data_IF_549363468253
#
_entry.id   IF_549363468253
#
_cell.length_a   1.000
_cell.length_b   1.000
_cell.length_c   1.000
_cell.angle_alpha   90.00
_cell.angle_beta   90.00
_cell.angle_gamma   90.00
#
_symmetry.space_group_name_H-M   'P 1'
#
loop_
_entity.id
_entity.type
_entity.pdbx_description
1 polymer ?
#
# COMPACT_ATOMS: atom_id res chain seq x y z
N UNK A 1 -2.93 33.43 -10.56
CA UNK A 1 -2.32 33.12 -11.03
C UNK A 1 -2.17 31.60 -10.98
N UNK A 2 -2.62 30.65 -11.46
CA UNK A 2 -2.13 28.91 -11.16
C UNK A 2 -0.77 29.14 -11.44
N UNK A 3 0.19 28.50 -10.59
CA UNK A 3 1.54 28.09 -10.67
C UNK A 3 1.20 27.04 -11.28
N UNK A 4 1.71 26.76 -12.39
CA UNK A 4 2.17 25.07 -12.84
C UNK A 4 3.02 24.47 -12.11
N UNK A 5 2.31 23.79 -11.22
CA UNK A 5 2.77 22.49 -10.04
C UNK A 5 4.10 21.57 -11.31
N UNK A 6 5.51 22.16 -10.85
CA UNK A 6 6.20 21.26 -11.34
C UNK A 6 5.98 19.73 -11.81
N UNK A 7 6.15 18.77 -12.79
CA UNK A 7 6.29 17.00 -12.53
C UNK A 7 7.49 16.50 -13.16
N UNK A 8 7.37 15.13 -13.17
CA UNK A 8 8.28 14.25 -13.54
C UNK A 8 7.19 12.91 -13.80
N UNK A 9 7.55 12.21 -15.58
CA UNK A 9 6.60 10.99 -15.42
C UNK A 9 7.77 10.57 -15.01
N UNK A 10 7.64 9.21 -13.94
CA UNK A 10 8.95 7.98 -13.85
C UNK A 10 7.96 6.86 -13.91
N UNK A 11 8.83 6.05 -14.39
CA UNK A 11 8.93 4.74 -15.27
C UNK A 11 8.66 3.60 -14.03
N UNK A 12 7.60 3.05 -13.66
CA UNK A 12 8.01 1.78 -13.24
C UNK A 12 7.28 0.39 -13.91
N UNK A 13 8.19 -0.95 -13.60
CA UNK A 13 8.33 -2.11 -14.02
C UNK A 13 8.87 -2.37 -15.38
N UNK A 14 9.72 -1.36 -15.24
CA UNK A 14 11.10 -1.47 -16.53
C UNK A 14 10.10 -0.76 -18.01
N UNK A 15 9.16 0.19 -17.49
CA UNK A 15 8.97 1.28 -18.70
C UNK A 15 7.10 0.27 -19.01
N UNK A 16 6.77 -0.69 -17.98
CA UNK A 16 5.37 -1.51 -18.19
C UNK A 16 4.38 -0.11 -18.24
N UNK A 17 4.59 0.49 -17.02
CA UNK A 17 3.60 2.11 -16.78
C UNK A 17 4.75 2.90 -16.42
N UNK A 18 3.74 4.16 -16.58
CA UNK A 18 4.37 5.57 -15.98
C UNK A 18 2.84 6.45 -15.08
N UNK A 19 3.94 6.92 -14.48
CA UNK A 19 3.43 7.81 -13.14
C UNK A 19 3.62 9.40 -13.16
N UNK A 20 3.06 10.00 -13.55
CA UNK A 20 3.19 11.67 -13.43
C UNK A 20 3.34 11.97 -11.82
N UNK A 21 4.39 12.51 -11.14
CA UNK A 21 4.15 13.04 -9.68
C UNK A 21 4.50 14.61 -9.81
N UNK A 22 4.37 15.16 -8.62
CA UNK A 22 4.94 16.40 -7.73
C UNK A 22 6.37 16.13 -8.16
N UNK A 23 6.75 17.51 -8.51
CA UNK A 23 8.67 17.41 -8.44
C UNK A 23 8.56 18.35 -7.36
N UNK A 24 9.54 17.58 -6.48
CA UNK A 24 10.04 18.54 -4.93
C UNK A 24 8.95 18.60 -3.77
N UNK A 25 8.21 18.12 -4.21
CA UNK A 25 6.98 17.88 -3.30
C UNK A 25 6.40 16.79 -2.85
N UNK A 26 5.87 16.33 -1.66
CA UNK A 26 4.94 15.18 -1.35
C UNK A 26 5.79 14.42 -0.52
N UNK A 27 5.44 13.39 -0.63
CA UNK A 27 6.10 11.28 -0.79
C UNK A 27 6.66 10.93 -2.38
N UNK A 28 7.35 10.84 -2.90
CA UNK A 28 7.46 10.38 -4.38
C UNK A 28 7.26 8.88 -4.02
N UNK A 29 6.36 7.99 -4.97
CA UNK A 29 6.43 6.68 -5.26
C UNK A 29 7.60 6.39 -5.81
N UNK A 30 7.77 5.06 -4.66
CA UNK A 30 9.12 4.34 -5.36
C UNK A 30 8.86 2.88 -4.74
N UNK A 31 9.97 1.90 -4.17
CA UNK A 31 10.65 0.44 -3.86
C UNK A 31 9.01 0.33 -3.06
N UNK A 32 8.69 1.40 -1.38
CA UNK A 32 7.69 0.77 -1.12
C UNK A 32 6.52 0.34 -1.90
N UNK A 33 5.68 1.34 -2.91
CA UNK A 33 5.14 0.96 -3.55
C UNK A 33 4.94 -0.37 -4.68
N UNK A 34 6.20 -0.64 -4.93
CA UNK A 34 6.38 -1.61 -6.04
C UNK A 34 6.24 -2.95 -4.86
N UNK A 35 6.97 -3.01 -3.54
CA UNK A 35 6.83 -4.28 -2.40
C UNK A 35 5.52 -4.35 -2.38
N UNK A 36 4.89 -3.33 -1.43
CA UNK A 36 3.39 -3.13 -1.63
C UNK A 36 2.51 -4.08 -2.32
N UNK A 37 3.04 -3.61 -3.66
CA UNK A 37 1.62 -4.36 -4.93
C UNK A 37 1.80 -5.30 -4.75
N UNK A 38 3.14 -5.95 -4.78
CA UNK A 38 3.63 -7.52 -4.87
C UNK A 38 3.08 -8.26 -4.33
N UNK A 39 2.14 -7.68 -2.91
CA UNK A 39 1.80 -8.72 -2.06
C UNK A 39 0.28 -9.03 -2.65
N UNK A 40 0.15 -8.60 -3.54
CA UNK A 40 -1.35 -8.95 -4.07
C UNK A 40 -0.95 -10.13 -5.24
N UNK A 41 -1.51 -11.23 -4.68
CA UNK A 41 -0.99 -12.53 -5.33
C UNK A 41 -1.86 -13.52 -6.28
N UNK A 42 -3.02 -12.69 -5.93
CA UNK A 42 -4.74 -13.59 -6.97
C UNK A 42 -4.38 -13.12 -8.16
N UNK A 43 -4.59 -13.75 -9.31
CA UNK A 43 -4.71 -14.14 -10.44
C UNK A 43 -6.43 -14.36 -11.29
N UNK A 44 -7.24 -14.49 -9.96
CA UNK A 44 -8.64 -14.48 -10.16
C UNK A 44 -9.39 -13.20 -10.67
N UNK A 45 -10.26 -12.67 -11.02
CA UNK A 45 -11.05 -11.81 -10.55
C UNK A 45 -11.63 -11.29 -9.55
N UNK A 46 -10.28 -10.11 -9.38
CA UNK A 46 -10.96 -9.40 -7.70
C UNK A 46 -11.05 -8.01 -8.03
N UNK A 47 -11.65 -7.12 -6.93
CA UNK A 47 -11.50 -5.90 -6.31
C UNK A 47 -10.41 -5.63 -5.38
N UNK A 48 -9.79 -4.19 -5.66
CA UNK A 48 -8.78 -3.74 -4.88
C UNK A 48 -8.93 -2.51 -4.38
N UNK A 49 -8.84 -2.10 -3.44
CA UNK A 49 -8.90 -0.62 -2.64
C UNK A 49 -7.46 -0.69 -2.32
N UNK A 50 -6.83 0.89 -3.08
CA UNK A 50 -5.95 1.45 -2.62
C UNK A 50 -5.80 2.56 -1.96
N UNK A 51 -5.82 2.31 -0.74
CA UNK A 51 -6.06 3.30 0.18
C UNK A 51 -5.17 4.30 0.47
N UNK A 52 -4.75 5.63 0.31
CA UNK A 52 -4.23 6.63 0.58
C UNK A 52 -3.65 6.50 -0.52
N UNK A 53 -3.87 6.25 -2.28
CA UNK A 53 -3.16 6.32 -3.08
C UNK A 53 -1.85 6.90 -3.59
N UNK A 54 -2.08 8.49 -3.18
CA UNK A 54 -1.06 9.60 -3.33
C UNK A 54 -1.72 9.61 -5.09
N UNK A 55 -0.33 9.34 -6.03
CA UNK A 55 -0.12 9.45 -7.36
C UNK A 55 -0.64 7.99 -8.12
N UNK A 56 -1.06 6.76 -7.03
CA UNK A 56 -1.51 5.29 -7.75
C UNK A 56 -0.36 4.68 -8.16
N UNK A 57 0.53 4.72 -7.20
CA UNK A 57 1.85 3.80 -8.01
C UNK A 57 1.23 2.72 -7.26
N UNK A 58 0.87 2.32 -6.11
CA UNK A 58 0.87 0.39 -5.95
C UNK A 58 -0.59 -0.16 -6.64
N UNK A 59 -1.68 0.59 -6.42
CA UNK A 59 -2.46 0.08 -7.43
C UNK A 59 -2.23 0.13 -8.75
N UNK A 60 -1.66 1.25 -9.33
CA UNK A 60 -1.56 0.54 -10.61
C UNK A 60 -0.49 0.12 -11.05
N UNK A 61 0.45 -0.61 -10.12
CA UNK A 61 1.05 -1.95 -10.22
C UNK A 61 0.77 -3.00 -10.10
N UNK A 62 -0.27 -2.64 -9.16
CA UNK A 62 -1.40 -4.31 -9.37
C UNK A 62 -1.96 -4.83 -10.70
N UNK A 63 -2.79 -3.28 -10.91
CA UNK A 63 -3.00 -3.68 -12.07
C UNK A 63 -2.36 -3.71 -13.26
N UNK A 64 -1.08 -3.35 -13.78
CA UNK A 64 -0.44 -3.41 -14.62
C UNK A 64 0.23 -4.93 -14.78
N UNK A 65 -0.25 -5.37 -13.39
CA UNK A 65 0.60 -7.21 -13.69
C UNK A 65 -0.66 -7.98 -13.29
N UNK A 66 -1.72 -7.83 -12.94
CA UNK A 66 -2.76 -8.56 -12.74
C UNK A 66 -4.37 -8.34 -13.86
N UNK A 67 -4.20 -8.74 -14.72
CA UNK A 67 -4.97 -8.94 -16.19
C UNK A 67 -6.39 -8.73 -15.67
N UNK A 68 -6.91 -9.61 -14.72
CA UNK A 68 -8.06 -9.45 -14.06
C UNK A 68 -8.66 -8.49 -12.81
N UNK A 69 -7.61 -7.72 -12.47
CA UNK A 69 -8.13 -7.11 -11.16
C UNK A 69 -8.01 -5.24 -11.53
N UNK A 70 -9.14 -5.40 -10.62
CA UNK A 70 -10.69 -4.08 -11.04
C UNK A 70 -9.80 -3.20 -9.57
N UNK A 71 -8.92 -2.29 -9.36
CA UNK A 71 -8.56 -1.20 -8.48
C UNK A 71 -8.85 0.12 -8.54
N UNK A 72 -9.68 0.36 -7.42
CA UNK A 72 -9.92 1.26 -7.10
C UNK A 72 -8.70 2.26 -6.06
N UNK A 73 -8.04 3.45 -6.41
CA UNK A 73 -7.40 4.71 -5.78
C UNK A 73 -8.29 5.50 -4.98
N UNK A 74 -8.34 5.41 -3.64
CA UNK A 74 -9.11 6.40 -2.87
C UNK A 74 -7.54 7.53 -2.40
N UNK A 75 -7.70 8.58 -2.82
CA UNK A 75 -7.06 9.85 -2.38
C UNK A 75 -7.62 10.73 -1.73
N UNK A 76 -7.72 11.50 -0.78
CA UNK A 76 -8.49 12.98 -0.20
C UNK A 76 -7.28 13.51 -0.72
N UNK A 77 -6.46 13.85 -1.01
CA UNK A 77 -5.55 15.23 -1.61
C UNK A 77 -6.45 14.86 -3.46
N UNK A 78 -7.01 15.98 -3.84
CA UNK A 78 -7.39 16.43 -4.79
C UNK A 78 -5.87 16.91 -5.78
N UNK A 79 -5.38 17.32 -5.74
CA UNK A 79 -3.72 17.46 -6.44
C UNK A 79 -3.20 15.71 -6.77
N UNK A 80 -3.11 14.80 -5.40
CA UNK A 80 -2.49 13.86 -5.90
C UNK A 80 -3.66 12.83 -6.44
N UNK A 81 -4.95 13.45 -6.47
CA UNK A 81 -5.86 12.80 -7.10
C UNK A 81 -6.24 12.86 -8.44
N UNK A 82 -5.49 13.95 -9.24
CA UNK A 82 -5.63 14.61 -10.37
C UNK A 82 -4.05 14.09 -10.76
N UNK A 83 -3.27 13.84 -10.38
CA UNK A 83 -2.40 13.12 -10.61
C UNK A 83 -2.05 11.64 -11.21
N UNK A 84 -3.42 10.81 -10.33
CA UNK A 84 -3.48 9.36 -10.59
C UNK A 84 -4.23 9.36 -11.81
N UNK A 85 -5.25 10.56 -11.76
CA UNK A 85 -6.07 10.63 -13.16
C UNK A 85 -5.49 10.67 -14.75
N UNK A 86 -4.57 11.93 -14.28
CA UNK A 86 -3.87 12.00 -15.54
C UNK A 86 -2.85 10.53 -15.75
N UNK A 87 -1.93 10.06 -15.09
CA UNK A 87 -1.49 9.40 -15.31
C UNK A 87 -2.00 8.02 -16.02
N UNK A 88 -3.31 8.04 -15.55
CA UNK A 88 -4.47 6.95 -16.25
C UNK A 88 -4.49 7.62 -18.00
N UNK A 89 -4.40 8.36 -18.01
CA UNK A 89 -4.17 8.79 -19.46
C UNK A 89 -3.30 8.87 -20.32
N UNK A 90 -2.26 8.58 -20.14
CA UNK A 90 -1.26 8.22 -20.38
C UNK A 90 -1.55 7.08 -21.15
N UNK A 91 -0.88 7.02 -22.58
CA UNK A 91 -0.73 6.22 -23.63
C UNK A 91 -0.11 4.36 -23.27
N UNK A 92 1.03 4.57 -22.67
CA UNK A 92 1.84 3.51 -21.76
C UNK A 92 0.93 2.61 -21.05
N UNK A 93 -0.14 3.26 -20.52
CA UNK A 93 -0.82 2.95 -19.13
C UNK A 93 -2.47 2.22 -20.14
N UNK A 94 -2.70 2.52 -21.11
CA UNK A 94 -4.00 2.20 -21.66
C UNK A 94 -3.93 0.58 -21.58
N UNK A 95 -3.12 -0.34 -21.39
CA UNK A 95 -3.25 -1.96 -21.77
C UNK A 95 -3.90 -2.08 -20.25
N UNK A 96 -4.38 -1.26 -19.06
CA UNK A 96 -5.02 -1.34 -18.09
C UNK A 96 -6.12 0.03 -17.21
N UNK A 97 -5.57 0.90 -17.85
CA UNK A 97 -6.33 1.82 -17.34
C UNK A 97 -7.87 1.93 -17.17
N UNK A 98 -8.35 1.02 -17.91
CA UNK A 98 -9.93 1.12 -18.19
C UNK A 98 -10.63 -0.17 -16.92
N UNK A 99 -9.55 -0.62 -16.31
CA UNK A 99 -9.61 -1.48 -14.97
C UNK A 99 -9.21 -0.72 -13.68
N UNK A 100 -9.05 0.52 -13.64
CA UNK A 100 -8.30 1.45 -12.28
C UNK A 100 -9.47 2.91 -12.20
N UNK A 101 -9.91 3.23 -11.54
CA UNK A 101 -10.91 3.90 -11.25
C UNK A 101 -9.74 4.96 -10.18
N UNK A 102 -10.42 6.07 -9.75
CA UNK A 102 -9.66 7.04 -8.76
C UNK A 102 -11.24 8.07 -8.27
N UNK A 103 -11.25 7.95 -6.94
CA UNK A 103 -11.82 8.13 -6.29
C UNK A 103 -11.50 9.17 -5.03
N UNK A 104 -11.79 10.60 -5.17
CA UNK A 104 -11.48 11.21 -3.93
C UNK A 104 -12.00 10.71 -2.43
N UNK A 105 -11.97 10.95 -1.81
CA UNK A 105 -12.19 9.85 -0.45
C UNK A 105 -11.20 10.32 0.70
N UNK A 106 -11.71 10.49 2.14
CA UNK A 106 -10.99 10.80 3.27
C UNK A 106 -11.43 9.25 3.87
N UNK A 107 -10.42 8.32 3.91
CA UNK A 107 -10.48 6.75 4.57
C UNK A 107 -10.67 7.05 5.99
N UNK A 108 -10.41 7.80 6.51
CA UNK A 108 -10.56 8.01 7.89
C UNK A 108 -12.09 8.25 8.48
N UNK A 109 -12.62 8.18 7.33
CA UNK A 109 -14.68 8.41 7.71
C UNK A 109 -15.31 7.39 7.99
N UNK A 110 -16.38 7.57 8.90
CA UNK A 110 -17.27 6.11 9.29
C UNK A 110 -18.87 5.72 9.11
N UNK A 111 -18.71 5.20 8.90
CA UNK A 111 -20.58 4.39 9.04
C UNK A 111 -21.25 5.21 7.57
N UNK A 112 -22.51 5.73 7.49
CA UNK A 112 -22.42 6.11 6.47
C UNK A 112 -22.29 7.46 5.72
N UNK A 113 -20.90 7.93 6.28
CA UNK A 113 -20.14 9.07 5.81
C UNK A 113 -19.36 8.50 5.06
N UNK A 114 -18.45 7.81 5.22
CA UNK A 114 -17.47 6.80 4.46
C UNK A 114 -18.08 5.97 3.41
N UNK A 115 -19.31 5.81 3.38
CA UNK A 115 -20.34 4.68 2.02
C UNK A 115 -20.33 5.90 1.17
N UNK A 116 -21.35 7.08 1.75
CA UNK A 116 -21.14 8.03 0.49
C UNK A 116 -20.41 8.64 0.15
N UNK A 117 -19.12 8.49 1.02
CA UNK A 117 -17.66 9.14 -0.31
C UNK A 117 -17.25 7.54 -0.93
N UNK A 118 -18.19 6.84 -1.28
CA UNK A 118 -17.27 5.98 -2.04
C UNK A 118 -17.04 4.52 -1.64
N UNK A 119 -16.84 4.72 0.07
CA UNK A 119 -16.01 3.24 0.34
C UNK A 119 -17.17 2.47 0.85
N UNK A 120 -17.63 1.88 -0.02
CA UNK A 120 -18.94 0.71 0.38
C UNK A 120 -18.52 -0.58 1.28
N UNK A 121 -19.24 -0.98 2.33
CA UNK A 121 -19.27 -2.27 2.87
C UNK A 121 -18.81 -3.52 2.37
N UNK A 122 -18.00 -4.51 2.44
CA UNK A 122 -18.01 -5.50 2.23
C UNK A 122 -18.14 -6.04 0.67
N UNK A 123 -16.97 -4.88 -0.27
CA UNK A 123 -16.66 -4.98 -1.57
C UNK A 123 -15.32 -5.05 -1.80
N UNK A 124 -14.64 -5.16 -1.71
CA UNK A 124 -13.22 -5.53 -1.81
C UNK A 124 -12.74 -6.90 -1.43
N UNK A 125 -11.64 -7.44 -2.31
CA UNK A 125 -11.23 -9.05 -2.11
C UNK A 125 -9.85 -8.56 -1.67
N UNK A 126 -9.30 -7.70 -1.63
CA UNK A 126 -7.72 -6.89 -1.16
C UNK A 126 -7.90 -5.59 -0.95
N UNK A 127 -7.41 -5.24 0.36
CA UNK A 127 -6.90 -3.63 0.65
C UNK A 127 -5.32 -3.45 0.61
N UNK A 128 -4.50 -2.59 0.09
CA UNK A 128 -3.60 -2.54 -0.02
C UNK A 128 -3.33 -0.99 0.91
N UNK A 129 -2.34 -0.53 1.57
CA UNK A 129 -2.29 1.00 2.19
C UNK A 129 -0.85 0.90 2.72
N UNK A 130 0.06 2.19 1.86
CA UNK A 130 1.09 2.92 2.16
C UNK A 130 1.08 4.03 3.26
N UNK A 131 0.30 3.83 4.65
CA UNK A 131 0.29 4.94 5.62
C UNK A 131 1.40 6.06 5.26
N UNK A 132 1.06 7.15 5.59
CA UNK A 132 2.24 8.48 5.38
C UNK A 132 3.19 8.23 6.95
N UNK A 133 4.23 7.77 6.90
CA UNK A 133 5.16 8.35 7.82
C UNK A 133 5.50 9.64 8.26
N UNK A 134 5.33 9.91 9.59
CA UNK A 134 5.62 11.14 9.89
C UNK A 134 6.85 11.15 10.43
N UNK A 135 8.41 11.56 9.42
CA UNK A 135 9.46 11.53 10.19
C UNK A 135 9.80 13.13 11.16
N UNK A 136 9.95 12.24 12.24
CA UNK A 136 10.21 12.89 13.38
C UNK A 136 11.40 13.81 13.18
N UNK A 137 11.96 13.57 12.26
CA UNK A 137 13.42 13.91 11.68
C UNK A 137 13.21 15.15 10.81
N UNK A 138 12.37 15.60 10.03
CA UNK A 138 11.91 16.39 9.08
C UNK A 138 12.04 17.70 10.00
N UNK A 139 13.92 18.10 9.59
CA UNK A 139 14.43 19.64 10.48
C UNK A 139 13.33 21.14 10.20
N UNK A 140 12.38 21.26 10.15
CA UNK A 140 11.83 22.35 10.01
C UNK A 140 10.45 22.59 10.45
N UNK A 141 10.09 21.76 11.45
CA UNK A 141 8.47 21.96 11.98
C UNK A 141 8.86 22.56 13.32
N UNK A 142 8.27 24.13 13.58
CA UNK A 142 8.01 24.23 15.21
C UNK A 142 7.62 23.34 16.23
N UNK A 143 7.78 23.04 17.57
CA UNK A 143 7.40 22.12 18.75
C UNK A 143 5.64 22.35 18.41
N UNK A 144 5.00 22.91 17.97
CA UNK A 144 3.43 22.89 18.34
C UNK A 144 3.25 22.42 17.07
N UNK A 145 3.76 22.28 15.97
CA UNK A 145 3.32 21.39 15.00
C UNK A 145 3.98 20.21 15.12
N UNK A 146 4.67 20.09 15.92
CA UNK A 146 5.21 18.29 15.88
C UNK A 146 4.29 17.99 16.79
N UNK A 147 3.71 18.45 17.99
CA UNK A 147 2.73 17.83 18.84
C UNK A 147 1.44 17.55 18.23
N UNK A 148 0.64 18.21 17.01
CA UNK A 148 -0.15 17.64 16.63
C UNK A 148 0.29 17.58 15.02
N UNK A 149 1.01 16.60 15.02
CA UNK A 149 1.42 15.78 13.74
C UNK A 149 1.45 14.64 14.47
N UNK A 150 2.44 14.77 15.99
CA UNK A 150 2.18 13.59 17.07
C UNK A 150 0.83 13.21 17.07
N UNK A 151 0.12 13.85 17.76
CA UNK A 151 -1.48 13.49 17.97
C UNK A 151 -2.13 13.26 16.52
N UNK A 152 -2.34 13.68 15.57
CA UNK A 152 -2.80 12.77 14.04
C UNK A 152 -1.55 11.44 14.26
N UNK A 153 -1.19 11.12 14.30
CA UNK A 153 -0.40 10.02 14.31
C UNK A 153 -0.88 8.65 14.98
N UNK A 154 -1.35 9.33 16.10
CA UNK A 154 -1.99 8.42 17.46
C UNK A 154 -3.59 7.93 16.52
N UNK A 155 -3.76 6.63 16.43
CA UNK A 155 -4.62 6.26 16.21
C UNK A 155 -4.86 5.95 14.41
N UNK A 156 -3.83 6.46 13.83
CA UNK A 156 -3.95 6.54 12.29
C UNK A 156 -3.96 4.83 11.70
N UNK A 157 -3.36 4.18 12.25
CA UNK A 157 -3.81 2.76 11.80
C UNK A 157 -4.97 2.41 12.59
N UNK A 158 -5.52 2.68 13.63
CA UNK A 158 -7.01 1.99 14.05
C UNK A 158 -7.89 2.71 13.13
N UNK A 159 -7.71 3.47 12.28
CA UNK A 159 -8.59 4.31 11.33
C UNK A 159 -8.67 3.84 10.29
N UNK A 160 -7.56 3.56 9.38
CA UNK A 160 -7.76 3.27 8.28
C UNK A 160 -7.77 1.55 8.49
N UNK A 161 -6.95 0.56 9.46
CA UNK A 161 -7.29 -0.88 9.27
C UNK A 161 -9.15 -0.89 9.42
N UNK A 162 -9.17 0.02 10.43
CA UNK A 162 -10.92 -0.06 10.65
C UNK A 162 -11.45 -0.05 9.47
N UNK A 163 -11.22 0.49 8.37
CA UNK A 163 -11.77 1.22 7.35
C UNK A 163 -11.75 0.04 6.00
N UNK A 164 -10.07 -0.16 6.27
CA UNK A 164 -10.19 -1.59 5.63
C UNK A 164 -10.95 -2.47 5.37
N UNK A 165 -10.80 -2.91 7.16
CA UNK A 165 -12.00 -3.89 7.99
C UNK A 165 -13.36 -4.03 7.43
N UNK A 166 -13.92 -2.71 7.32
CA UNK A 166 -15.48 -2.33 7.09
C UNK A 166 -15.81 -2.32 5.44
N UNK A 167 -14.67 -2.77 4.29
CA UNK A 167 -14.91 -2.53 2.84
C UNK A 167 -14.33 -3.35 2.31
N UNK A 168 -13.81 -3.94 3.25
CA UNK A 168 -13.59 -5.97 2.51
C UNK A 168 -14.42 -7.08 3.05
N UNK A 169 -14.49 -7.67 1.91
CA UNK A 169 -15.52 -9.19 2.01
C UNK A 169 -14.69 -9.91 3.54
N UNK A 170 -15.35 -10.77 3.74
CA UNK A 170 -14.73 -11.89 4.93
C UNK A 170 -13.60 -12.87 4.15
N UNK A 171 -12.79 -13.04 4.45
CA UNK A 171 -11.49 -13.72 3.86
C UNK A 171 -11.33 -12.93 3.00
N UNK A 172 -11.07 -11.82 3.08
CA UNK A 172 -10.43 -10.87 2.13
C UNK A 172 -9.16 -10.72 3.14
N UNK A 173 -8.01 -9.91 1.99
CA UNK A 173 -6.59 -9.57 2.68
C UNK A 173 -6.35 -8.62 2.52
N UNK A 174 -5.63 -8.09 3.69
CA UNK A 174 -5.24 -6.46 3.91
C UNK A 174 -3.87 -7.14 3.75
N UNK A 175 -3.44 -5.80 3.20
CA UNK A 175 -1.48 -5.63 2.90
C UNK A 175 -1.58 -4.36 3.07
N UNK A 176 -0.31 -4.42 3.55
CA UNK A 176 0.35 -3.00 3.99
C UNK A 176 2.07 -2.87 4.48
N UNK A 177 2.60 -1.72 3.89
CA UNK A 177 3.80 -1.35 4.14
C UNK A 177 3.96 -0.80 5.35
N UNK A 178 4.99 -0.57 6.41
CA UNK A 178 5.26 0.29 7.23
C UNK A 178 6.95 0.09 7.92
N UNK A 179 6.63 1.17 9.15
CA UNK A 179 8.38 1.11 9.78
C UNK A 179 8.22 -0.16 10.67
N UNK A 180 9.41 -0.43 11.24
CA UNK A 180 9.02 -1.63 12.04
C UNK A 180 8.45 -0.78 13.58
N UNK A 181 8.80 0.29 14.14
CA UNK A 181 8.33 0.88 15.16
C UNK A 181 6.86 0.88 15.39
N UNK A 182 6.12 1.12 14.19
CA UNK A 182 4.64 0.72 14.22
C UNK A 182 4.24 -0.57 14.51
N UNK A 183 5.14 -2.04 14.64
CA UNK A 183 4.51 -2.97 14.79
C UNK A 183 3.29 -3.49 15.82
N UNK A 184 3.70 -2.45 17.08
CA UNK A 184 2.42 -2.79 17.92
C UNK A 184 1.11 -1.73 17.68
N UNK A 185 1.37 -1.00 16.98
CA UNK A 185 -0.06 -0.28 17.02
C UNK A 185 -0.68 -0.68 15.63
N UNK A 186 -0.45 -1.49 14.98
CA UNK A 186 -0.75 -2.47 13.67
C UNK A 186 -1.56 -3.47 14.34
N UNK A 187 -0.40 -4.24 15.15
CA UNK A 187 -1.13 -5.45 15.82
C UNK A 187 -2.44 -4.88 16.66
N UNK A 188 -1.90 -4.14 17.32
CA UNK A 188 -3.36 -3.76 18.30
C UNK A 188 -4.28 -3.13 17.69
N UNK A 189 -4.82 -2.37 16.32
CA UNK A 189 -4.88 -1.69 14.96
C UNK A 189 -6.32 -3.16 14.83
N UNK A 190 -5.62 -4.38 13.86
CA UNK A 190 -6.16 -5.47 13.55
C UNK A 190 -7.17 -6.31 14.52
N UNK A 191 -6.38 -6.12 15.52
CA UNK A 191 -7.70 -6.49 16.80
C UNK A 191 -8.26 -7.33 16.55
N UNK A 192 -9.36 -8.13 16.56
CA UNK A 192 -10.10 -9.40 16.51
C UNK A 192 -11.10 -9.21 15.22
N UNK A 193 -10.24 -8.27 14.20
CA UNK A 193 -11.07 -7.85 12.78
C UNK A 193 -10.31 -9.11 11.92
N UNK A 194 -9.00 -8.47 12.16
CA UNK A 194 -7.95 -9.63 11.29
C UNK A 194 -7.25 -10.82 11.86
N UNK A 195 -6.64 -11.75 11.61
CA UNK A 195 -5.81 -12.76 11.78
C UNK A 195 -5.00 -13.47 10.88
N UNK A 196 -4.71 -14.25 11.21
CA UNK A 196 -3.25 -15.07 10.36
C UNK A 196 -2.27 -13.96 9.58
N UNK A 197 -2.13 -13.32 10.87
CA UNK A 197 -1.04 -12.00 10.42
C UNK A 197 0.32 -12.83 9.75
N UNK A 198 0.81 -12.34 8.64
CA UNK A 198 2.42 -12.38 8.64
C UNK A 198 2.97 -11.36 8.36
N UNK A 199 4.02 -10.83 9.04
CA UNK A 199 5.05 -9.64 9.35
C UNK A 199 6.21 -10.42 8.46
N UNK A 200 6.90 -9.47 7.55
CA UNK A 200 8.45 -9.44 6.86
C UNK A 200 9.02 -8.28 6.94
N UNK A 201 10.15 -8.48 7.77
CA UNK A 201 11.01 -7.21 7.82
C UNK A 201 11.82 -7.27 6.77
N UNK A 202 12.09 -5.84 6.32
CA UNK A 202 12.57 -5.36 5.23
C UNK A 202 14.14 -4.86 5.66
N UNK A 203 14.97 -5.56 5.37
CA UNK A 203 16.86 -5.08 5.36
C UNK A 203 17.61 -4.55 4.43
N UNK A 204 18.23 -3.53 4.45
CA UNK A 204 18.58 -3.15 3.46
C UNK A 204 19.89 -3.89 2.92
N UNK A 205 20.48 -4.48 3.68
CA UNK A 205 21.55 -5.69 3.80
C UNK A 205 21.44 -6.42 4.73
N UNK A 206 22.44 -7.54 4.57
CA UNK A 206 22.87 -8.48 5.81
C UNK A 206 23.75 -7.95 6.90
N UNK A 207 22.86 -8.64 8.20
CA UNK A 207 23.37 -7.51 9.58
C UNK A 207 22.81 -6.57 9.49
N UNK A 208 21.70 -5.26 8.55
CA UNK A 208 21.54 -3.99 9.08
C UNK A 208 20.35 -4.04 9.63
N UNK A 209 19.78 -3.19 10.09
CA UNK A 209 18.63 -3.27 10.84
C UNK A 209 17.53 -3.03 9.81
N UNK A 210 16.64 -3.64 10.09
CA UNK A 210 14.84 -4.28 9.46
C UNK A 210 14.96 -2.23 8.74
N UNK A 211 14.42 -2.07 8.04
CA UNK A 211 13.97 -0.38 7.91
C UNK A 211 12.51 -0.13 7.51
N UNK A 212 11.86 -1.34 6.76
CA UNK A 212 10.27 -1.68 6.45
C UNK A 212 9.72 -2.97 6.88
N UNK A 213 9.13 -3.00 6.60
CA UNK A 213 8.46 -4.07 7.52
C UNK A 213 7.05 -4.14 5.69
N UNK A 214 6.71 -5.28 5.87
CA UNK A 214 5.28 -5.93 4.99
C UNK A 214 4.89 -6.71 6.24
N UNK A 215 3.19 -6.13 6.32
CA UNK A 215 2.17 -6.93 6.89
C UNK A 215 0.88 -7.15 6.43
N UNK A 216 0.58 -8.43 6.07
CA UNK A 216 -0.40 -9.11 5.47
C UNK A 216 -1.49 -9.72 6.19
N UNK A 217 -2.51 -9.72 6.54
CA UNK A 217 -3.89 -10.20 7.12
C UNK A 217 -5.47 -10.93 6.52
N UNK A 218 -5.73 -11.50 7.31
CA UNK A 218 -7.37 -11.73 6.55
C UNK A 218 -8.38 -11.61 7.37
N UNK A 219 -9.43 -11.01 6.67
CA UNK A 219 -10.44 -10.44 7.71
C UNK A 219 -11.24 -11.73 8.36
N UNK A 220 -11.51 -11.64 9.30
CA UNK A 220 -12.37 -12.73 10.26
C UNK A 220 -11.20 -13.62 10.36
N UNK A 221 -9.88 -13.91 10.05
CA UNK A 221 -9.69 -14.99 10.18
C UNK A 221 -8.99 -14.99 12.16
N UNK A 222 -9.00 -16.67 12.58
CA UNK A 222 -8.57 -16.60 13.73
C UNK A 222 -7.15 -17.36 13.70
N UNK A 223 -6.14 -17.08 12.43
CA UNK A 223 -5.44 -18.17 12.59
C UNK A 223 -4.04 -16.93 13.33
N UNK A 224 -3.08 -17.63 14.10
CA UNK A 224 -2.00 -17.03 14.55
C UNK A 224 -0.85 -15.99 14.00
N UNK A 225 -0.21 -15.29 14.07
CA UNK A 225 0.28 -14.06 13.80
C UNK A 225 2.07 -14.91 13.36
N UNK A 226 2.47 -14.68 12.98
CA UNK A 226 3.87 -15.76 12.29
C UNK A 226 4.82 -14.47 11.69
N UNK A 227 5.85 -14.82 11.82
CA UNK A 227 7.12 -13.60 11.19
C UNK A 227 7.17 -14.86 9.92
N UNK A 228 7.55 -13.96 9.09
CA UNK A 228 8.45 -14.62 7.48
C UNK A 228 9.69 -14.63 7.87
N UNK A 229 10.74 -15.16 7.15
CA UNK A 229 11.88 -14.65 6.62
C UNK A 229 12.23 -13.48 6.38
N UNK A 230 13.12 -12.72 6.74
CA UNK A 230 13.41 -11.53 6.50
C UNK A 230 13.71 -10.89 4.86
N UNK A 231 13.50 -10.29 4.29
CA UNK A 231 13.90 -9.92 2.64
C UNK A 231 14.81 -9.23 2.57
N UNK A 232 15.88 -9.21 1.86
CA UNK A 232 17.06 -8.08 2.18
C UNK A 232 17.31 -7.73 0.91
N UNK A 233 17.35 -6.15 0.89
CA UNK A 233 17.32 -5.46 -0.85
C UNK A 233 18.46 -5.99 -1.45
N UNK A 234 19.47 -5.68 -0.55
CA UNK A 234 20.93 -5.45 -1.71
C UNK A 234 21.65 -6.50 -1.39
N UNK A 235 22.09 -6.72 -2.79
CA UNK A 235 23.61 -8.04 -2.51
C UNK A 235 24.00 -7.42 -1.60
N UNK A 236 25.37 -8.30 -0.95
CA UNK A 236 26.21 -8.10 -0.35
C UNK A 236 27.71 -7.16 -1.05
N UNK A 237 28.06 -6.18 -0.36
CA UNK A 237 28.61 -5.18 -1.18
C UNK A 237 28.41 -4.33 -2.11
N UNK A 238 26.72 -4.54 -2.82
CA UNK A 238 26.73 -3.56 -4.24
C UNK A 238 25.73 -2.48 -3.22
N UNK A 239 25.02 -2.01 -4.39
CA UNK A 239 23.87 -1.52 -4.81
C UNK A 239 22.86 -1.87 -5.36
N UNK A 240 23.02 -2.82 -6.35
CA UNK A 240 22.43 -4.20 -7.11
C UNK A 240 21.65 -4.19 -5.91
N UNK A 241 20.06 -4.46 -6.38
CA UNK A 241 19.27 -5.54 -5.55
C UNK A 241 19.35 -7.04 -6.19
N UNK A 242 18.95 -7.52 -4.61
CA UNK A 242 18.78 -9.52 -4.86
C UNK A 242 17.70 -9.50 -5.95
N UNK A 243 18.04 -10.50 -6.91
CA UNK A 243 17.29 -10.91 -7.72
C UNK A 243 15.95 -11.27 -7.90
N UNK A 244 15.22 -11.67 -6.34
CA UNK A 244 13.73 -11.79 -5.81
C UNK A 244 13.56 -9.96 -5.77
N UNK A 245 14.63 -9.60 -5.00
CA UNK A 245 13.86 -8.23 -4.79
C UNK A 245 13.59 -7.16 -6.30
N UNK A 246 14.38 -7.43 -7.27
CA UNK A 246 14.69 -6.70 -8.36
C UNK A 246 13.17 -7.39 -9.09
N UNK A 247 12.78 -8.41 -8.99
CA UNK A 247 11.45 -9.46 -9.62
C UNK A 247 10.35 -8.80 -9.16
N UNK A 248 10.57 -8.39 -7.79
CA UNK A 248 9.22 -7.65 -6.97
C UNK A 248 8.69 -6.92 -7.44
N UNK A 249 10.28 -5.84 -7.12
CA UNK A 249 10.31 -4.49 -7.60
C UNK A 249 9.70 -4.59 -9.22
N UNK A 250 9.87 -4.97 -9.98
CA UNK A 250 9.82 -5.29 -11.74
C UNK A 250 7.69 -5.83 -12.07
N UNK A 251 7.68 -6.10 -11.06
CA UNK A 251 6.25 -7.21 -10.99
C UNK A 251 6.32 -8.48 -12.36
N UNK A 252 7.43 -9.51 -11.83
CA UNK A 252 8.19 -10.49 -12.49
C UNK A 252 7.95 -11.50 -11.71
N UNK A 253 7.74 -11.11 -10.48
CA UNK A 253 7.41 -12.00 -8.88
C UNK A 253 6.17 -11.56 -7.92
N UNK A 254 5.82 -12.29 -7.30
CA UNK A 254 4.71 -12.01 -5.75
C UNK A 254 5.02 -12.35 -5.13
N UNK A 255 5.06 -11.56 -3.41
CA UNK A 255 5.29 -12.21 -2.88
C UNK A 255 4.16 -12.43 -1.84
N UNK A 256 3.63 -13.52 -2.26
CA UNK A 256 2.46 -14.09 -1.69
C UNK A 256 2.20 -14.78 -0.02
N UNK A 257 1.28 -14.72 0.49
CA UNK A 257 1.47 -15.25 2.09
C UNK A 257 1.77 -16.70 1.47
N UNK A 258 2.25 -17.54 3.08
CA UNK A 258 2.62 -18.82 3.43
C UNK A 258 0.82 -19.58 2.96
N UNK A 259 0.40 -20.15 2.22
CA UNK A 259 -0.48 -21.42 2.09
C UNK A 259 -0.34 -22.19 2.84
N UNK A 260 -0.36 -22.14 4.13
CA UNK A 260 -0.76 -23.51 4.72
C UNK A 260 -1.25 -24.09 4.66
N UNK A 261 -1.27 -25.00 4.17
CA UNK A 261 -2.44 -25.95 4.27
C UNK A 261 -3.88 -25.84 5.15
N UNK A 262 -4.94 -25.70 4.76
CA UNK A 262 -6.18 -25.86 5.55
C UNK A 262 -5.87 -27.53 5.63
N UNK A 263 -5.84 -27.57 6.91
CA UNK A 263 -6.46 -29.10 7.28
C UNK A 263 -7.68 -29.14 7.17
N UNK A 264 -8.31 -29.78 6.61
CA UNK A 264 -10.03 -29.94 6.28
C UNK A 264 -10.18 -30.57 8.02
N UNK A 265 -10.77 -29.88 9.01
CA UNK A 265 -11.17 -30.19 10.11
C UNK A 265 -11.90 -32.03 9.72
N UNK A 266 -11.33 -32.74 11.24
CA UNK A 266 -11.28 -34.17 10.47
C UNK A 266 -12.81 -33.77 11.79
#
# INVERSE_FOLDING_TARGET
VSGTVSETMDAFHRGRFHILQPKGRGHRAGMDAMLLASLVADDRACRIADLGAGAGAAGMAVAARLEKAEVTLYERSPEMADFARRSLLLPENAAFSARVSVCEADVTLRAKARVEAGLPDEHFHHVIMNPPYNDAGDRRTPDALKAEAHAMTEGLFDEWIRTAGAIMVPGGQLSLIARPQSVAEIIAACGSRFGGMEITLIHPRPGEDAVRMLVTAIKGSRAKLSFRAPLVMHETGSHAFTTFVDDLNNGRAAYSRNVRAIRPAS
#
